data_IF_691082203125
#
_entry.id   IF_691082203125
#
_cell.length_a   1.000
_cell.length_b   1.000
_cell.length_c   1.000
_cell.angle_alpha   90.00
_cell.angle_beta   90.00
_cell.angle_gamma   90.00
#
_symmetry.space_group_name_H-M   'P 1'
#
loop_
_entity.id
_entity.type
_entity.pdbx_description
1 polymer ?
#
# COMPACT_ATOMS: atom_id res chain seq x y z
N UNK A 1 -10.28 1.98 -1.79
CA UNK A 1 -11.71 3.03 -1.37
C UNK A 1 -12.18 3.57 -2.94
N UNK A 2 -11.43 4.39 -3.48
CA UNK A 2 -11.82 4.56 -5.11
C UNK A 2 -12.16 3.24 -5.78
N UNK A 3 -11.34 2.16 -5.94
CA UNK A 3 -11.98 1.20 -6.69
C UNK A 3 -13.67 0.43 -6.33
N UNK A 4 -13.71 0.58 -4.80
CA UNK A 4 -14.97 0.31 -4.71
C UNK A 4 -16.26 1.17 -5.05
N UNK A 5 -15.80 2.42 -4.47
CA UNK A 5 -16.75 3.93 -5.44
C UNK A 5 -17.03 3.45 -6.51
N UNK A 6 -15.87 3.06 -7.68
CA UNK A 6 -16.55 2.99 -8.73
C UNK A 6 -17.12 2.11 -9.20
N UNK A 7 -17.25 0.99 -8.32
CA UNK A 7 -17.79 -0.34 -8.91
C UNK A 7 -19.11 -0.55 -8.59
N UNK A 8 -19.19 0.79 -6.87
CA UNK A 8 -20.82 1.11 -6.68
C UNK A 8 -21.64 1.96 -7.76
N UNK A 9 -20.52 2.62 -8.38
CA UNK A 9 -21.57 3.84 -8.58
C UNK A 9 -21.22 3.83 -9.97
N UNK A 10 -20.75 3.22 -11.05
CA UNK A 10 -20.29 2.55 -12.60
C UNK A 10 -20.20 1.65 -12.74
N UNK A 11 -20.26 0.51 -12.07
CA UNK A 11 -20.20 -0.73 -11.55
C UNK A 11 -18.49 -1.16 -12.92
N UNK A 12 -17.59 -0.53 -12.46
CA UNK A 12 -16.33 -0.85 -13.40
C UNK A 12 -15.21 -1.20 -12.05
N UNK A 13 -15.01 -2.63 -12.07
CA UNK A 13 -14.07 -2.31 -11.34
C UNK A 13 -12.43 -2.59 -11.91
N UNK A 14 -11.18 -1.53 -11.50
CA UNK A 14 -10.53 -1.77 -11.93
C UNK A 14 -9.31 -2.66 -10.99
N UNK A 15 -8.59 -4.11 -11.86
CA UNK A 15 -7.88 -5.02 -11.02
C UNK A 15 -6.76 -3.78 -10.82
N UNK A 16 -5.63 -5.03 -10.45
CA UNK A 16 -4.33 -4.36 -9.59
C UNK A 16 -3.70 -3.87 -10.80
N UNK A 17 -3.36 -4.69 -12.01
CA UNK A 17 -2.68 -4.21 -12.89
C UNK A 17 -2.96 -3.11 -13.90
N UNK A 18 -4.38 -2.62 -13.74
CA UNK A 18 -4.98 -1.20 -14.42
C UNK A 18 -4.88 -0.37 -13.55
N UNK A 19 -4.86 -0.69 -12.04
CA UNK A 19 -4.60 0.24 -11.24
C UNK A 19 -2.79 0.85 -11.56
N UNK A 20 -2.11 -0.77 -11.38
CA UNK A 20 -0.32 0.21 -11.03
C UNK A 20 -0.23 0.60 -12.91
N UNK A 21 -1.10 0.48 -14.08
CA UNK A 21 -0.78 1.28 -14.70
C UNK A 21 -0.26 2.61 -15.03
N UNK A 22 -1.93 3.51 -13.88
CA UNK A 22 -2.12 4.54 -13.90
C UNK A 22 -0.76 5.34 -12.68
N UNK A 23 -1.44 4.46 -11.62
CA UNK A 23 -0.76 4.38 -10.21
C UNK A 23 0.78 4.81 -10.00
N UNK A 24 1.38 4.23 -10.91
CA UNK A 24 3.00 3.97 -11.01
C UNK A 24 3.59 5.06 -11.73
N UNK A 25 3.09 5.87 -12.80
CA UNK A 25 3.75 6.48 -13.28
C UNK A 25 3.14 8.02 -12.82
N UNK A 26 1.92 8.07 -12.08
CA UNK A 26 1.78 9.34 -11.54
C UNK A 26 2.74 9.29 -10.05
N UNK A 27 3.22 8.26 -9.47
CA UNK A 27 3.97 8.20 -8.27
C UNK A 27 5.36 8.60 -8.51
N UNK A 28 6.01 7.83 -9.73
CA UNK A 28 7.20 8.41 -10.10
C UNK A 28 6.89 9.84 -10.14
N UNK A 29 5.97 10.30 -11.04
CA UNK A 29 5.62 12.22 -11.45
C UNK A 29 6.36 12.70 -10.09
N UNK A 30 5.29 12.31 -9.13
CA UNK A 30 4.62 12.86 -7.22
C UNK A 30 6.08 12.92 -6.90
N UNK A 31 6.91 12.05 -7.10
CA UNK A 31 8.25 11.29 -6.47
C UNK A 31 9.28 12.66 -6.90
N UNK A 32 9.25 12.46 -8.56
CA UNK A 32 10.56 13.30 -8.70
C UNK A 32 9.89 15.23 -8.62
N UNK A 33 9.01 15.23 -8.69
CA UNK A 33 8.31 16.49 -8.18
C UNK A 33 9.16 17.29 -6.84
N UNK A 34 8.33 15.66 -5.67
CA UNK A 34 9.31 16.02 -4.56
C UNK A 34 10.11 16.27 -4.10
N UNK A 35 11.12 15.90 -4.87
CA UNK A 35 12.64 14.93 -4.42
C UNK A 35 12.88 16.98 -5.27
N UNK A 36 12.54 17.40 -6.31
CA UNK A 36 13.08 18.45 -7.13
C UNK A 36 12.44 19.90 -5.91
N UNK A 37 11.38 19.76 -5.54
CA UNK A 37 10.84 20.48 -4.36
C UNK A 37 11.68 20.64 -3.64
N UNK A 38 12.58 19.56 -2.46
CA UNK A 38 13.30 19.39 -1.58
C UNK A 38 14.28 19.95 -1.75
N UNK A 39 15.23 19.46 -3.04
CA UNK A 39 16.56 20.32 -2.87
C UNK A 39 16.88 21.55 -3.08
N UNK A 40 15.72 22.14 -3.97
CA UNK A 40 15.03 23.19 -4.48
C UNK A 40 15.10 24.33 -3.03
N UNK A 41 13.82 23.99 -1.68
CA UNK A 41 13.77 24.28 -0.66
C UNK A 41 14.86 24.56 -0.12
N UNK A 42 14.97 22.86 0.12
CA UNK A 42 15.86 22.75 1.47
C UNK A 42 17.50 22.32 0.68
N UNK A 43 17.79 23.36 0.60
CA UNK A 43 19.62 23.25 -0.21
C UNK A 43 20.42 22.21 0.96
N UNK A 44 20.86 20.98 0.15
CA UNK A 44 21.89 20.40 1.07
C UNK A 44 23.41 21.07 1.84
N UNK A 45 23.47 21.32 2.84
CA UNK A 45 24.42 22.32 3.56
C UNK A 45 25.73 21.41 3.30
N UNK A 46 25.57 19.92 2.49
CA UNK A 46 26.66 19.30 2.18
C UNK A 46 26.84 18.72 1.30
N UNK A 47 27.77 18.82 0.45
CA UNK A 47 27.35 18.05 -1.00
C UNK A 47 28.12 17.01 -1.13
N UNK A 48 29.06 16.58 -0.42
CA UNK A 48 29.28 15.19 0.07
C UNK A 48 29.48 15.10 1.60
N UNK A 49 29.68 13.75 1.87
CA UNK A 49 29.83 13.37 3.35
C UNK A 49 30.81 12.58 3.31
N UNK A 50 32.04 13.33 4.12
CA UNK A 50 33.00 12.83 4.10
C UNK A 50 33.67 10.90 4.83
N UNK A 51 34.01 10.49 3.68
CA UNK A 51 33.66 8.34 4.27
C UNK A 51 32.34 8.19 3.70
N UNK A 52 31.39 8.80 2.87
CA UNK A 52 30.29 8.19 3.09
C UNK A 52 30.18 6.88 2.19
N UNK A 53 30.87 7.19 0.83
CA UNK A 53 30.91 6.25 -0.02
C UNK A 53 32.12 4.82 0.79
N UNK A 54 32.49 5.24 1.38
CA UNK A 54 33.61 3.83 1.67
C UNK A 54 32.80 3.23 2.91
N UNK A 55 31.45 4.16 3.54
CA UNK A 55 31.06 3.53 4.59
C UNK A 55 30.27 2.51 3.93
N UNK A 56 29.36 2.79 2.69
CA UNK A 56 28.52 2.30 2.25
C UNK A 56 29.11 0.73 1.32
N UNK A 57 30.33 1.23 0.84
CA UNK A 57 30.65 0.18 0.43
C UNK A 57 30.99 -1.40 1.39
N UNK A 58 32.04 -0.54 2.54
CA UNK A 58 32.21 -1.65 3.27
C UNK A 58 30.57 -1.79 3.88
N UNK A 59 29.68 -1.62 4.30
CA UNK A 59 28.41 -2.32 4.59
C UNK A 59 28.27 -2.87 3.58
N UNK A 60 27.99 -2.70 2.27
CA UNK A 60 27.92 -4.04 1.32
C UNK A 60 28.56 -4.83 1.09
N UNK A 61 30.10 -4.98 1.13
CA UNK A 61 30.91 -6.03 1.16
C UNK A 61 29.74 -6.93 2.74
N UNK A 62 30.38 -6.43 4.14
CA UNK A 62 29.58 -6.87 4.95
C UNK A 62 28.37 -7.70 5.00
N UNK A 63 27.33 -7.33 3.87
CA UNK A 63 25.97 -8.00 3.59
C UNK A 63 26.04 -9.29 2.88
N UNK A 64 27.77 -9.38 2.15
CA UNK A 64 28.28 -10.60 1.54
C UNK A 64 27.16 -11.23 0.23
N UNK A 65 27.26 -12.70 -0.16
CA UNK A 65 26.67 -13.11 -1.24
C UNK A 65 25.49 -13.32 -0.96
N UNK A 66 24.38 -13.20 -2.14
CA UNK A 66 23.03 -13.51 -1.84
C UNK A 66 23.07 -14.98 -1.03
N UNK A 67 21.82 -15.17 0.40
CA UNK A 67 21.73 -16.41 0.62
C UNK A 67 20.57 -17.17 0.09
N UNK A 68 20.31 -18.14 0.47
CA UNK A 68 19.46 -19.23 -0.29
C UNK A 68 18.40 -19.00 0.24
N UNK A 69 17.97 -18.41 1.29
CA UNK A 69 16.61 -18.02 2.31
C UNK A 69 16.41 -16.47 1.51
N UNK A 70 17.09 -15.78 1.31
CA UNK A 70 16.96 -14.47 0.49
C UNK A 70 16.25 -14.42 -0.96
N UNK A 71 17.47 -15.34 -1.90
CA UNK A 71 16.92 -15.67 -3.09
C UNK A 71 15.42 -16.16 -2.95
N UNK A 72 15.24 -17.02 -2.44
CA UNK A 72 13.56 -18.11 -1.71
C UNK A 72 12.33 -16.72 -1.72
N UNK A 73 12.67 -16.18 -0.64
CA UNK A 73 11.70 -14.85 -0.24
C UNK A 73 11.67 -14.14 -1.71
N UNK A 74 12.94 -13.35 -2.22
CA UNK A 74 12.87 -12.37 -3.44
C UNK A 74 11.77 -13.35 -4.87
N UNK A 75 11.95 -14.85 -5.08
CA UNK A 75 11.17 -15.43 -5.66
C UNK A 75 9.76 -15.34 -5.60
N UNK A 76 9.37 -15.64 -4.44
CA UNK A 76 7.88 -15.59 -4.03
C UNK A 76 7.11 -14.18 -4.02
N UNK A 77 7.98 -13.18 -3.45
CA UNK A 77 7.86 -12.12 -3.79
C UNK A 77 7.43 -11.86 -5.15
N UNK A 78 8.36 -11.75 -5.92
CA UNK A 78 8.42 -11.67 -7.30
C UNK A 78 6.66 -12.39 -8.03
N UNK A 79 6.74 -13.65 -7.67
CA UNK A 79 5.61 -14.61 -7.98
C UNK A 79 4.23 -14.31 -7.48
N UNK A 80 4.37 -13.90 -6.41
CA UNK A 80 2.68 -13.27 -5.50
C UNK A 80 2.77 -11.80 -6.55
N UNK A 81 3.79 -11.07 -6.97
CA UNK A 81 3.42 -9.59 -7.86
C UNK A 81 3.17 -9.76 -9.06
N UNK A 82 3.64 -10.69 -9.87
CA UNK A 82 2.89 -11.54 -10.99
C UNK A 82 2.18 -11.89 -11.31
N UNK A 83 1.53 -12.39 -10.03
CA UNK A 83 -0.17 -13.69 -9.91
C UNK A 83 -1.28 -12.23 -9.49
N UNK A 84 -0.68 -11.21 -8.77
CA UNK A 84 -1.29 -10.09 -8.73
C UNK A 84 -1.77 -9.50 -9.91
N UNK A 85 -0.97 -9.39 -11.15
CA UNK A 85 -0.87 -8.73 -12.64
C UNK A 85 -1.63 -10.06 -13.35
N UNK A 86 -1.25 -11.53 -13.47
CA UNK A 86 -1.56 -12.22 -13.83
C UNK A 86 -3.12 -12.72 -13.79
N UNK A 87 -3.14 -13.31 -13.05
CA UNK A 87 -4.41 -13.76 -12.39
C UNK A 87 -5.61 -13.41 -12.84
N UNK A 88 -6.16 -11.67 -12.96
CA UNK A 88 -6.78 -11.07 -12.99
C UNK A 88 -7.31 -10.87 -14.68
N UNK A 89 -5.95 -11.22 -15.13
CA UNK A 89 -6.57 -10.81 -16.49
C UNK A 89 -6.95 -12.69 -17.39
N UNK A 90 -6.38 -13.66 -16.88
CA UNK A 90 -6.51 -15.50 -16.75
C UNK A 90 -7.60 -15.70 -16.49
N UNK A 91 -8.43 -15.09 -15.15
CA UNK A 91 -9.23 -15.46 -14.34
C UNK A 91 -10.73 -14.41 -14.12
N UNK A 92 -10.63 -13.99 -15.57
CA UNK A 92 -11.71 -13.25 -15.71
C UNK A 92 -13.07 -13.67 -15.68
N UNK A 93 -13.85 -14.72 -15.51
CA UNK A 93 -14.86 -15.84 -15.78
C UNK A 93 -14.95 -16.22 -13.79
N UNK A 94 -14.03 -15.94 -12.92
CA UNK A 94 -14.27 -16.20 -11.54
C UNK A 94 -14.77 -15.00 -10.85
N UNK A 95 -15.83 -14.91 -10.80
CA UNK A 95 -16.91 -13.67 -10.19
C UNK A 95 -16.08 -13.54 -8.66
N UNK A 96 -15.65 -14.44 -8.08
CA UNK A 96 -15.26 -14.27 -6.26
C UNK A 96 -13.66 -14.86 -6.32
N UNK A 97 -12.88 -13.93 -7.45
CA UNK A 97 -11.85 -13.80 -7.54
C UNK A 97 -11.11 -12.48 -6.12
N UNK A 98 -10.14 -12.69 -5.39
CA UNK A 98 -10.21 -11.56 -4.34
C UNK A 98 -8.54 -11.52 -4.15
N UNK A 99 -7.72 -10.54 -4.65
CA UNK A 99 -6.52 -10.02 -4.78
C UNK A 99 -5.76 -10.63 -3.43
N UNK A 100 -6.59 -10.88 -2.24
CA UNK A 100 -5.91 -11.04 -0.66
C UNK A 100 -5.46 -12.60 -0.59
N UNK A 101 -6.45 -13.26 -2.01
CA UNK A 101 -6.01 -14.95 -1.58
C UNK A 101 -4.67 -14.65 -2.04
N UNK A 102 -3.83 -13.76 -3.23
CA UNK A 102 -2.03 -14.44 -3.67
C UNK A 102 -1.59 -13.78 -2.02
N UNK A 103 -1.66 -12.76 -1.66
CA UNK A 103 -1.19 -12.31 -0.55
C UNK A 103 -0.94 -13.49 0.80
N UNK A 104 -2.08 -13.77 1.38
CA UNK A 104 -2.98 -14.99 2.13
C UNK A 104 -1.59 -16.00 1.76
N UNK A 105 -1.68 -17.01 0.28
CA UNK A 105 -0.89 -17.71 -0.33
C UNK A 105 0.44 -17.67 0.02
N UNK A 106 1.12 -15.98 -0.75
CA UNK A 106 2.26 -16.12 0.24
C UNK A 106 2.79 -16.35 1.08
N UNK A 107 2.34 -15.70 2.16
CA UNK A 107 2.05 -15.75 3.43
C UNK A 107 2.32 -17.11 3.85
N UNK A 108 1.76 -17.90 3.64
CA UNK A 108 1.16 -19.11 4.23
C UNK A 108 2.84 -20.08 3.56
N UNK A 109 2.71 -20.18 2.20
CA UNK A 109 4.20 -20.63 1.44
C UNK A 109 5.27 -19.91 1.94
N UNK A 110 5.56 -19.18 3.01
CA UNK A 110 6.73 -18.51 3.64
C UNK A 110 6.86 -19.29 4.88
N UNK A 111 5.79 -19.47 5.18
CA UNK A 111 5.71 -20.21 6.67
C UNK A 111 5.98 -21.42 6.65
N UNK A 112 5.62 -22.58 5.34
CA UNK A 112 5.72 -23.19 5.01
C UNK A 112 7.53 -24.36 4.81
N UNK A 113 7.95 -23.33 4.03
CA UNK A 113 9.27 -23.65 3.44
C UNK A 113 10.39 -23.30 4.35
N UNK A 114 11.33 -24.22 4.03
CA UNK A 114 12.40 -24.03 5.27
C UNK A 114 13.29 -23.09 4.54
N UNK A 115 13.84 -22.43 5.19
CA UNK A 115 15.08 -21.76 5.07
C UNK A 115 16.56 -22.85 5.10
N UNK A 116 16.48 -23.29 6.63
CA UNK A 116 17.66 -24.19 6.85
C UNK A 116 17.10 -25.45 7.26
N UNK A 117 17.27 -26.59 6.34
CA UNK A 117 16.71 -28.14 7.03
C UNK A 117 17.91 -28.48 7.90
N UNK A 118 18.80 -27.85 8.30
CA UNK A 118 19.60 -28.66 9.18
C UNK A 118 19.43 -28.01 10.52
N UNK A 119 18.74 -26.52 10.55
CA UNK A 119 18.63 -25.59 11.49
C UNK A 119 16.92 -25.88 11.79
N UNK A 120 16.21 -26.56 11.40
CA UNK A 120 14.79 -26.49 10.92
C UNK A 120 14.19 -25.08 10.99
N UNK A 121 14.62 -24.06 10.34
CA UNK A 121 14.25 -22.93 10.16
C UNK A 121 13.61 -22.63 9.28
N UNK A 122 12.49 -21.70 9.16
CA UNK A 122 11.26 -21.41 8.25
C UNK A 122 11.64 -19.99 7.48
N UNK A 123 11.25 -19.87 6.27
CA UNK A 123 11.49 -18.32 5.52
C UNK A 123 10.97 -17.32 6.58
N UNK A 124 9.57 -17.35 6.90
CA UNK A 124 9.46 -16.48 8.06
C UNK A 124 8.99 -17.62 8.94
N UNK A 125 9.36 -16.93 10.44
CA UNK A 125 8.63 -17.57 11.59
C UNK A 125 7.48 -17.03 12.17
N UNK A 126 6.88 -17.19 13.38
CA UNK A 126 5.52 -15.97 14.31
C UNK A 126 6.35 -15.31 14.50
N UNK A 127 7.29 -15.18 15.19
CA UNK A 127 8.64 -14.24 16.11
C UNK A 127 8.43 -13.19 14.93
N UNK A 128 9.15 -13.15 13.74
CA UNK A 128 9.11 -11.77 12.17
C UNK A 128 8.16 -11.58 12.12
N UNK A 129 7.40 -12.20 11.59
CA UNK A 129 5.60 -11.97 11.53
C UNK A 129 4.89 -11.19 12.74
N UNK A 130 5.48 -11.45 13.73
CA UNK A 130 4.85 -10.54 14.95
C UNK A 130 5.61 -9.37 14.84
N UNK A 131 6.92 -8.94 14.55
CA UNK A 131 7.67 -7.46 14.37
C UNK A 131 6.91 -6.66 12.98
N UNK A 132 5.63 -7.37 12.58
CA UNK A 132 5.11 -6.51 10.97
C UNK A 132 4.38 -4.87 12.39
N UNK A 133 4.12 -4.27 11.36
CA UNK A 133 3.20 -3.04 11.95
C UNK A 133 1.81 -3.20 12.38
N UNK A 134 1.41 -4.07 12.67
CA UNK A 134 0.49 -4.54 13.25
C UNK A 134 -0.71 -3.25 13.49
N UNK A 135 -0.37 -2.28 13.86
CA UNK A 135 -0.95 -0.91 14.74
C UNK A 135 -1.54 -0.41 13.54
N UNK A 136 -0.52 -0.31 12.28
CA UNK A 136 -0.87 0.50 10.80
C UNK A 136 -1.72 -0.65 9.89
N UNK A 137 -2.07 -2.01 10.64
CA UNK A 137 -2.81 -2.48 9.16
C UNK A 137 -4.13 -2.34 10.46
N UNK A 138 -4.36 -2.98 11.64
CA UNK A 138 -5.55 -2.63 11.82
C UNK A 138 -6.10 -1.12 12.16
N UNK A 139 -5.22 0.02 11.84
CA UNK A 139 -5.84 1.04 11.89
C UNK A 139 -6.61 0.99 10.33
N UNK A 140 -6.04 0.86 9.12
CA UNK A 140 -6.32 0.99 7.96
C UNK A 140 -7.33 0.15 7.61
N UNK A 141 -7.09 -1.22 8.30
CA UNK A 141 -8.14 -2.18 8.20
C UNK A 141 -9.78 -1.73 8.86
N UNK A 142 -9.48 -1.16 10.16
CA UNK A 142 -10.80 -0.84 11.14
C UNK A 142 -11.32 0.46 9.90
N UNK A 143 -10.70 1.26 9.62
CA UNK A 143 -10.89 2.27 8.73
C UNK A 143 -11.93 2.27 7.55
N UNK A 144 -11.20 1.01 6.47
CA UNK A 144 -12.31 0.54 5.94
C UNK A 144 -13.00 -0.03 5.85
N UNK A 145 -13.08 -1.06 6.84
CA UNK A 145 -14.54 -1.33 7.87
C UNK A 145 -15.27 -0.23 7.90
N UNK A 146 -14.75 0.79 8.83
CA UNK A 146 -15.99 1.51 9.45
C UNK A 146 -16.72 2.27 8.00
N UNK A 147 -15.90 2.67 6.94
CA UNK A 147 -16.15 3.50 6.12
C UNK A 147 -17.37 2.25 5.35
N UNK A 148 -17.04 1.10 5.23
CA UNK A 148 -18.36 0.32 4.49
C UNK A 148 -19.46 0.00 5.29
N UNK A 149 -19.29 0.43 7.05
CA UNK A 149 -20.60 0.12 7.90
C UNK A 149 -21.36 1.59 7.83
N UNK A 150 -20.34 2.93 7.51
CA UNK A 150 -20.90 3.74 7.41
C UNK A 150 -21.91 4.12 5.55
N UNK A 151 -21.42 3.41 4.53
CA UNK A 151 -22.20 3.30 3.47
C UNK A 151 -23.16 2.22 3.36
N UNK A 152 -23.09 1.18 4.35
CA UNK A 152 -24.43 0.41 4.44
C UNK A 152 -25.47 0.46 5.06
N UNK A 153 -25.05 1.33 6.59
CA UNK A 153 -26.16 2.06 7.05
C UNK A 153 -26.74 2.76 6.55
N UNK A 154 -26.51 3.78 5.25
CA UNK A 154 -27.05 4.73 4.91
C UNK A 154 -26.81 5.78 5.92
N UNK A 155 -25.90 6.03 6.25
CA UNK A 155 -25.26 7.06 7.49
C UNK A 155 -24.63 7.78 6.29
N UNK A 156 -24.00 7.76 5.59
CA UNK A 156 -23.55 8.95 4.65
C UNK A 156 -24.16 9.27 3.72
N UNK A 157 -25.53 8.83 3.35
CA UNK A 157 -26.69 9.62 2.72
C UNK A 157 -27.16 10.64 3.69
N UNK A 158 -27.24 10.02 4.86
CA UNK A 158 -27.99 11.16 6.04
C UNK A 158 -27.27 12.17 6.24
N UNK A 159 -25.51 11.59 6.17
CA UNK A 159 -25.18 13.31 6.17
C UNK A 159 -24.73 13.69 4.83
N UNK A 160 -24.97 13.15 3.95
CA UNK A 160 -24.77 14.32 2.36
C UNK A 160 -26.63 14.81 2.62
N UNK A 161 -27.39 14.33 3.20
CA UNK A 161 -28.83 15.37 3.13
C UNK A 161 -28.99 16.38 3.77
N UNK A 162 -28.46 16.22 4.95
CA UNK A 162 -27.86 17.74 5.84
C UNK A 162 -26.99 18.35 5.45
N UNK A 163 -26.31 17.91 4.77
CA UNK A 163 -25.17 18.89 3.71
C UNK A 163 -25.90 20.24 2.84
N UNK A 164 -27.09 18.93 1.91
CA UNK A 164 -28.18 19.82 1.15
C UNK A 164 -28.54 21.01 1.47
N UNK A 165 -28.35 21.50 2.69
CA UNK A 165 -29.04 22.89 3.40
C UNK A 165 -27.77 23.92 3.29
N UNK A 166 -26.89 23.34 3.06
CA UNK A 166 -25.48 24.18 3.04
C UNK A 166 -25.18 24.49 1.54
N UNK A 167 -25.88 23.99 0.47
CA UNK A 167 -26.30 24.27 -0.97
C UNK A 167 -25.92 25.85 -1.17
N UNK A 168 -26.41 26.67 -0.15
CA UNK A 168 -25.99 27.99 -0.60
C UNK A 168 -24.60 28.88 -0.71
N UNK A 169 -23.99 27.55 -0.34
CA UNK A 169 -22.43 27.80 -0.12
C UNK A 169 -21.90 27.41 -1.58
N UNK A 170 -20.78 28.04 -2.02
CA UNK A 170 -19.79 26.98 -3.02
C UNK A 170 -19.20 26.29 -2.42
N UNK A 171 -19.24 25.57 -3.41
CA UNK A 171 -18.79 23.65 -3.16
C UNK A 171 -17.34 23.87 -2.35
N UNK A 172 -16.63 24.86 -3.25
CA UNK A 172 -15.05 25.16 -3.07
C UNK A 172 -15.04 25.30 -0.65
N UNK A 173 -15.86 26.23 -0.36
CA UNK A 173 -16.39 26.68 0.48
C UNK A 173 -16.29 25.51 1.87
N UNK A 174 -17.39 25.03 1.08
CA UNK A 174 -18.14 23.02 1.65
C UNK A 174 -16.82 22.24 2.07
N UNK A 175 -16.21 21.80 1.16
CA UNK A 175 -14.84 21.01 0.93
C UNK A 175 -13.61 21.74 1.88
N UNK A 176 -13.49 22.80 1.73
CA UNK A 176 -12.37 23.62 2.81
C UNK A 176 -13.06 23.23 4.26
N UNK A 177 -14.27 23.58 4.63
CA UNK A 177 -14.67 23.55 6.08
C UNK A 177 -14.55 22.18 6.50
N UNK A 178 -14.87 20.89 5.24
CA UNK A 178 -14.78 19.43 5.67
C UNK A 178 -13.41 19.05 5.86
N UNK A 179 -12.79 19.59 4.90
CA UNK A 179 -11.14 19.41 4.86
C UNK A 179 -10.32 20.07 6.32
N UNK A 180 -11.14 21.19 6.52
CA UNK A 180 -10.04 21.93 7.74
C UNK A 180 -11.07 20.92 9.73
N UNK A 181 -12.12 20.53 9.24
CA UNK A 181 -12.40 19.86 10.26
C UNK A 181 -11.66 19.05 10.80
N UNK A 182 -11.79 17.53 9.66
CA UNK A 182 -10.82 16.71 9.31
C UNK A 182 -9.23 16.47 10.17
N UNK A 183 -8.83 17.45 9.13
CA UNK A 183 -7.20 17.91 9.80
C UNK A 183 -7.81 18.43 11.73
N UNK A 184 -8.14 18.74 12.15
CA UNK A 184 -8.63 19.30 13.10
C UNK A 184 -8.97 18.16 14.12
N UNK A 185 -9.23 17.48 13.72
CA UNK A 185 -9.91 16.20 14.15
C UNK A 185 -8.64 15.10 14.37
N UNK A 186 -7.88 15.04 13.60
CA UNK A 186 -6.41 14.21 13.25
C UNK A 186 -5.64 14.36 13.57
N UNK A 187 -5.60 15.84 14.43
CA UNK A 187 -4.35 16.37 15.40
C UNK A 187 -4.82 16.14 16.95
#
# INVERSE_FOLDING_TARGET
>A
FLNAYMADTWGVTLGFGRWMAVGVPLAVIFLLIAWALLITIFKPEMKDIPGGRELIDDEIKALGPWTRPQIMTGIIFVLAAAAWVILPLVLKEFENYDDAIVGIAAGIVLFILPADNQRRTRLLDWKTANEMPWDVLLLFGGGLSLSSVFNSSGLSLWIGEMAKGLSVLPVVLIVAAVAALVLFLTE
#
